data_IF_474472659313
#
_entry.id   IF_474472659313
#
_cell.length_a   1.000
_cell.length_b   1.000
_cell.length_c   1.000
_cell.angle_alpha   90.00
_cell.angle_beta   90.00
_cell.angle_gamma   90.00
#
_symmetry.space_group_name_H-M   'P 1'
#
loop_
_entity.id
_entity.type
_entity.pdbx_description
1 polymer ?
#
# COMPACT_ATOMS: atom_id res chain seq x y z
N UNK A 1 -3.97 -4.46 -3.15
CA UNK A 1 -4.96 -3.32 -3.93
C UNK A 1 -5.82 -3.98 -4.56
N UNK A 2 -7.62 -3.99 -4.23
CA UNK A 2 -8.45 -4.30 -5.74
C UNK A 2 -8.98 -2.65 -6.20
N UNK A 3 -9.64 -2.50 -7.23
CA UNK A 3 -9.88 -1.61 -8.27
C UNK A 3 -10.58 -1.95 -9.12
N UNK A 4 -11.73 -1.31 -9.48
CA UNK A 4 -12.92 -1.62 -10.45
C UNK A 4 -12.89 -0.97 -11.48
N UNK A 5 -13.24 -1.42 -12.60
CA UNK A 5 -13.12 -0.72 -13.83
C UNK A 5 -14.24 0.35 -14.36
N UNK A 6 -13.84 1.32 -14.09
CA UNK A 6 -15.48 2.69 -14.89
C UNK A 6 -15.04 2.82 -16.28
N UNK A 7 -13.69 3.08 -17.39
CA UNK A 7 -13.86 2.71 -18.12
C UNK A 7 -12.61 1.93 -19.10
N UNK A 8 -13.57 1.07 -20.18
CA UNK A 8 -12.45 0.31 -20.58
C UNK A 8 -12.13 0.26 -22.29
N UNK A 9 -12.33 1.58 -22.40
CA UNK A 9 -11.91 2.08 -24.07
C UNK A 9 -10.52 1.78 -24.60
N UNK A 10 -10.93 1.03 -25.34
CA UNK A 10 -9.04 0.27 -25.95
C UNK A 10 -8.60 -0.84 -25.20
N UNK A 11 -9.61 -1.16 -24.10
CA UNK A 11 -8.82 -2.53 -23.62
C UNK A 11 -9.81 -3.75 -23.47
N UNK A 12 -9.93 -4.29 -24.58
CA UNK A 12 -10.56 -5.71 -24.46
C UNK A 12 -10.92 -6.56 -24.15
N UNK A 13 -9.85 -6.56 -22.58
CA UNK A 13 -9.37 -7.37 -21.81
C UNK A 13 -10.31 -6.86 -20.69
N UNK A 14 -10.69 -5.89 -20.19
CA UNK A 14 -11.15 -5.17 -19.13
C UNK A 14 -13.16 -5.42 -19.44
N UNK A 15 -13.86 -6.03 -18.47
CA UNK A 15 -14.79 -5.61 -18.38
C UNK A 15 -15.53 -4.83 -17.73
N UNK A 16 -15.90 -3.47 -18.06
CA UNK A 16 -16.96 -2.54 -16.70
C UNK A 16 -17.07 -2.72 -15.80
N UNK A 17 -16.94 -2.12 -14.47
CA UNK A 17 -17.81 -2.35 -13.50
C UNK A 17 -17.19 -3.56 -13.13
N UNK A 18 -16.30 -4.29 -13.15
CA UNK A 18 -15.40 -5.22 -12.45
C UNK A 18 -14.30 -5.15 -11.50
N UNK A 19 -14.15 -5.77 -10.96
CA UNK A 19 -13.17 -5.46 -10.07
C UNK A 19 -11.67 -6.27 -10.37
N UNK A 20 -10.47 -6.00 -10.40
CA UNK A 20 -9.23 -6.29 -10.61
C UNK A 20 -7.82 -6.31 -9.20
N UNK A 21 -7.07 -7.25 -9.26
CA UNK A 21 -6.55 -7.42 -8.22
C UNK A 21 -5.29 -7.07 -8.96
N UNK A 22 -4.56 -5.03 -8.45
CA UNK A 22 -3.27 -4.91 -8.77
C UNK A 22 -2.42 -5.27 -7.81
N UNK A 23 -1.48 -5.68 -8.99
CA UNK A 23 0.01 -6.65 -9.05
C UNK A 23 1.08 -5.45 -8.67
N UNK A 24 1.24 -4.43 -9.57
CA UNK A 24 2.00 -3.42 -9.61
C UNK A 24 1.20 -2.54 -9.40
N UNK A 25 1.88 -1.28 -9.02
CA UNK A 25 1.45 0.43 -8.59
C UNK A 25 2.78 1.42 -9.30
N UNK A 26 2.40 1.74 -9.96
CA UNK A 26 3.39 2.93 -10.66
C UNK A 26 2.87 4.27 -10.50
N UNK A 27 3.55 5.89 -10.93
CA UNK A 27 2.62 6.82 -10.37
C UNK A 27 0.95 7.16 -11.50
N UNK A 28 1.70 6.64 -12.58
CA UNK A 28 0.06 6.91 -13.52
C UNK A 28 -0.70 5.93 -14.20
N UNK A 29 -0.06 4.86 -13.71
CA UNK A 29 -0.48 3.42 -13.98
C UNK A 29 -0.60 2.15 -12.95
N UNK A 30 -1.68 1.02 -13.16
CA UNK A 30 -1.83 -0.38 -12.50
C UNK A 30 -0.76 -1.34 -13.44
N UNK A 31 -0.91 -2.32 -12.96
CA UNK A 31 -0.31 -3.62 -13.32
C UNK A 31 -1.98 -4.65 -12.38
N UNK A 32 -2.37 -5.00 -13.21
CA UNK A 32 -3.61 -5.89 -12.96
C UNK A 32 -3.77 -7.33 -13.72
N UNK A 33 -4.31 -8.30 -13.15
CA UNK A 33 -4.85 -9.31 -13.90
C UNK A 33 -6.21 -9.06 -14.45
N UNK A 34 -5.97 -9.38 -15.93
CA UNK A 34 -6.76 -9.11 -16.73
C UNK A 34 -7.94 -10.37 -16.61
N UNK A 35 -9.02 -10.20 -17.48
CA UNK A 35 -10.55 -10.95 -17.65
C UNK A 35 -9.70 -13.01 -18.34
N UNK A 36 -8.24 -12.63 -19.14
CA UNK A 36 -7.75 -13.87 -19.31
C UNK A 36 -6.40 -14.10 -18.19
N UNK A 37 -6.39 -13.60 -17.07
CA UNK A 37 -5.39 -13.83 -16.12
C UNK A 37 -4.18 -13.39 -16.63
N UNK A 38 -3.91 -12.31 -17.57
CA UNK A 38 -2.80 -11.95 -18.08
C UNK A 38 -2.55 -11.06 -17.07
N UNK A 39 -1.15 -10.31 -17.05
CA UNK A 39 -0.93 -8.89 -16.31
C UNK A 39 -0.99 -8.00 -17.87
N UNK A 40 -1.69 -6.75 -17.44
CA UNK A 40 -2.44 -5.82 -17.94
C UNK A 40 -1.37 -4.48 -17.25
N UNK A 41 -1.19 -3.32 -18.40
CA UNK A 41 -0.53 -2.38 -17.60
C UNK A 41 -1.70 -1.35 -18.40
N UNK A 42 -2.33 -0.42 -17.03
CA UNK A 42 -3.70 0.26 -17.37
C UNK A 42 -3.54 1.51 -16.55
N UNK A 43 -4.14 2.82 -17.68
CA UNK A 43 -3.86 4.10 -16.44
C UNK A 43 -4.74 4.24 -15.85
N UNK A 44 -4.61 4.29 -14.23
CA UNK A 44 -5.11 4.63 -13.41
C UNK A 44 -6.40 5.30 -13.05
N UNK A 45 -6.48 6.16 -13.98
CA UNK A 45 -7.90 6.82 -14.47
C UNK A 45 -8.85 5.98 -15.15
N UNK A 46 -8.73 4.81 -15.47
CA UNK A 46 -9.30 3.97 -15.73
C UNK A 46 -10.30 3.62 -14.61
N UNK A 47 -9.94 3.19 -13.78
CA UNK A 47 -10.02 2.40 -12.23
C UNK A 47 -10.78 3.83 -10.97
N UNK A 48 -11.47 2.64 -10.20
CA UNK A 48 -11.99 3.83 -8.96
C UNK A 48 -11.53 2.62 -7.96
N UNK A 49 -10.54 3.05 -6.62
CA UNK A 49 -10.46 1.84 -5.83
C UNK A 49 -11.19 1.63 -5.10
N UNK A 50 -11.56 0.21 -4.94
CA UNK A 50 -12.53 -0.42 -4.12
C UNK A 50 -12.11 -0.83 -2.67
N UNK A 51 -10.49 -1.24 -3.15
CA UNK A 51 -9.78 -1.00 -1.77
C UNK A 51 -8.78 -1.09 -1.62
N UNK A 52 -8.32 0.26 -1.19
CA UNK A 52 -6.72 0.37 -0.81
C UNK A 52 -5.79 -0.38 -0.43
N UNK A 53 -5.09 -0.83 -1.20
CA UNK A 53 -3.79 -1.01 -0.35
C UNK A 53 -2.37 -0.16 0.63
N UNK A 54 -3.15 1.22 0.93
CA UNK A 54 -2.65 2.28 1.35
C UNK A 54 -1.85 1.84 3.09
N UNK A 55 -3.08 0.82 3.72
CA UNK A 55 -2.27 0.62 4.97
C UNK A 55 -0.99 -0.49 4.90
N UNK A 56 -1.31 -1.30 3.52
CA UNK A 56 -0.27 -2.51 3.42
C UNK A 56 0.81 -1.95 2.87
N UNK A 57 0.73 -0.62 2.34
CA UNK A 57 1.80 -0.08 1.94
C UNK A 57 2.92 0.59 2.66
N UNK A 58 1.79 1.40 3.66
CA UNK A 58 2.47 2.30 4.92
C UNK A 58 2.94 1.15 5.70
N UNK A 59 2.40 0.17 6.10
CA UNK A 59 2.90 -1.04 7.06
C UNK A 59 4.80 -1.55 6.62
N UNK A 60 4.39 -1.75 5.17
CA UNK A 60 5.90 -1.95 4.86
C UNK A 60 6.98 -0.95 4.68
N UNK A 61 6.44 -0.03 4.43
CA UNK A 61 7.37 1.22 4.41
C UNK A 61 8.38 1.73 6.11
N UNK A 62 6.65 1.52 6.83
CA UNK A 62 6.83 1.42 8.18
C UNK A 62 8.38 0.32 8.81
N UNK A 63 7.76 -0.73 8.39
CA UNK A 63 8.99 -1.82 8.46
C UNK A 63 10.10 -1.72 7.62
N UNK A 64 10.51 -1.31 6.67
CA UNK A 64 11.44 -1.28 6.13
C UNK A 64 12.67 0.32 6.70
N UNK A 65 11.48 0.23 7.18
CA UNK A 65 12.69 1.96 7.94
C UNK A 65 12.95 1.27 9.35
N UNK A 66 11.81 0.53 10.00
CA UNK A 66 12.30 0.12 11.55
C UNK A 66 13.59 -1.17 11.38
N UNK A 67 13.67 -1.66 10.08
CA UNK A 67 14.73 -2.59 9.97
C UNK A 67 15.91 -2.23 9.78
N UNK A 68 15.81 -0.88 8.95
CA UNK A 68 17.38 0.13 8.83
C UNK A 68 17.50 0.14 9.93
N UNK A 69 16.82 1.10 10.84
CA UNK A 69 17.27 1.59 11.96
C UNK A 69 18.03 0.22 13.12
N UNK A 70 17.18 -0.58 13.18
CA UNK A 70 17.45 -1.53 13.61
C UNK A 70 19.27 -2.25 13.43
N UNK A 71 19.66 -2.49 12.15
CA UNK A 71 21.24 -2.34 11.61
C UNK A 71 21.65 -0.97 11.84
N UNK A 72 21.60 -0.16 12.30
CA UNK A 72 22.24 1.33 12.42
C UNK A 72 21.76 1.73 13.63
N UNK A 73 22.05 0.80 15.04
CA UNK A 73 21.56 1.18 16.18
C UNK A 73 20.56 2.20 16.43
N UNK A 74 19.36 2.46 15.82
CA UNK A 74 18.31 3.16 16.35
C UNK A 74 18.97 4.82 16.35
N UNK A 75 20.09 5.45 15.02
CA UNK A 75 20.56 6.32 15.24
C UNK A 75 19.58 7.56 14.56
N UNK A 76 18.68 7.36 14.12
CA UNK A 76 17.44 8.48 13.79
C UNK A 76 16.35 8.18 14.85
N UNK A 77 16.47 8.02 15.54
CA UNK A 77 15.03 7.55 16.85
C UNK A 77 15.32 8.54 17.96
N UNK A 78 14.75 9.15 17.86
CA UNK A 78 14.87 10.55 18.72
C UNK A 78 13.86 10.06 19.97
N UNK A 79 12.86 9.28 20.14
CA UNK A 79 12.00 9.01 21.10
C UNK A 79 10.92 7.63 20.54
N UNK A 80 10.65 6.99 21.39
CA UNK A 80 10.05 5.36 21.23
C UNK A 80 8.99 5.46 22.31
N UNK A 81 7.97 5.17 22.36
CA UNK A 81 6.98 4.74 23.26
C UNK A 81 5.74 4.18 22.91
N UNK A 82 5.62 3.70 23.96
CA UNK A 82 4.59 2.30 24.31
C UNK A 82 3.22 2.45 24.92
N UNK A 83 2.14 2.52 24.94
CA UNK A 83 0.86 3.12 25.24
C UNK A 83 0.66 1.81 25.45
N UNK A 84 0.08 1.11 26.46
CA UNK A 84 -1.28 0.15 26.80
C UNK A 84 -2.63 0.11 27.29
N UNK A 85 -2.96 -0.84 26.48
CA UNK A 85 -4.37 -0.59 27.16
C UNK A 85 -4.69 -1.20 28.97
N UNK A 86 -5.78 -1.16 29.51
CA UNK A 86 -6.38 -1.57 31.00
C UNK A 86 -6.01 -2.62 30.90
N UNK A 87 -6.04 -3.39 29.80
CA UNK A 87 -5.21 -5.05 30.31
C UNK A 87 -3.79 -5.39 30.49
N UNK A 88 -3.06 -4.09 30.08
CA UNK A 88 -1.75 -4.38 29.97
C UNK A 88 -1.25 -4.71 28.64
N UNK A 89 -1.88 -4.97 27.77
CA UNK A 89 -1.75 -5.25 26.24
C UNK A 89 -1.54 -3.71 25.21
N UNK A 90 -0.50 -4.11 24.44
CA UNK A 90 -0.15 -3.11 23.45
C UNK A 90 -0.95 -2.32 22.85
N UNK A 91 -1.55 -0.82 22.70
CA UNK A 91 -2.32 -0.15 22.35
C UNK A 91 -1.60 0.41 20.98
N UNK A 92 -0.72 1.26 21.48
CA UNK A 92 -0.20 2.16 20.32
C UNK A 92 1.73 1.98 20.73
N UNK A 93 2.18 2.08 19.78
CA UNK A 93 3.77 2.22 19.70
C UNK A 93 3.79 4.08 18.94
N UNK A 94 4.49 4.82 19.41
CA UNK A 94 4.62 6.51 18.77
C UNK A 94 6.46 6.27 18.74
N UNK A 95 6.60 6.75 17.52
CA UNK A 95 8.28 6.69 17.57
C UNK A 95 8.76 8.18 16.41
N UNK A 96 9.53 8.98 17.18
CA UNK A 96 9.79 9.79 16.37
C UNK A 96 10.96 10.32 16.38
N UNK A 97 11.76 10.58 15.12
CA UNK A 97 12.34 10.92 14.20
C UNK A 97 13.24 11.92 14.45
N UNK A 98 14.95 11.72 14.26
CA UNK A 98 15.70 12.82 14.18
C UNK A 98 15.74 13.67 12.58
N UNK A 99 14.70 13.96 12.31
CA UNK A 99 14.71 14.93 11.11
C UNK A 99 15.15 16.76 11.02
N UNK A 100 16.16 17.02 10.67
CA UNK A 100 16.43 18.40 10.35
C UNK A 100 15.08 19.10 9.66
#
# INVERSE_FOLDING_TARGET
>A
MIVKCIDNNLCSTLTLSKEYIVIEEAPEYYVILDDKNEETTCRKTRFEIIEDGGLTKKAKATITELNYQLENDLKDVRQFTIRKNSQGEIKEISIKFKYN
#
